data_IF_259151584573
#
_entry.id   IF_259151584573
#
_cell.length_a   1.000
_cell.length_b   1.000
_cell.length_c   1.000
_cell.angle_alpha   90.00
_cell.angle_beta   90.00
_cell.angle_gamma   90.00
#
_symmetry.space_group_name_H-M   'P 1'
#
loop_
_entity.id
_entity.type
_entity.pdbx_description
1 polymer ?
#
# COMPACT_ATOMS: atom_id res chain seq x y z
N UNK A 1 26.06 -6.56 59.69
CA UNK A 1 25.94 -4.85 59.08
C UNK A 1 27.44 -5.24 58.00
N UNK A 2 26.89 -4.79 56.67
CA UNK A 2 28.00 -5.32 55.29
C UNK A 2 28.01 -3.92 55.19
N UNK A 3 29.78 -3.64 54.79
CA UNK A 3 30.16 -2.11 54.47
C UNK A 3 30.33 -2.01 53.55
N UNK A 4 29.46 -1.02 52.78
CA UNK A 4 29.52 -1.07 51.39
C UNK A 4 30.91 -0.09 50.81
N UNK A 5 31.93 -0.44 50.61
CA UNK A 5 33.00 0.62 50.59
C UNK A 5 32.31 1.40 48.95
N UNK A 6 32.59 2.87 48.84
CA UNK A 6 32.23 3.44 47.40
C UNK A 6 33.85 3.27 47.07
N UNK A 7 33.71 2.71 45.43
CA UNK A 7 35.27 2.94 44.47
C UNK A 7 35.28 4.21 44.34
N UNK A 8 35.87 5.21 44.91
CA UNK A 8 36.68 6.48 44.05
C UNK A 8 37.22 6.90 43.11
N UNK A 9 36.73 5.14 42.02
CA UNK A 9 37.64 5.87 40.39
C UNK A 9 36.79 6.77 39.76
N UNK A 10 36.99 8.07 39.27
CA UNK A 10 36.61 9.04 37.91
C UNK A 10 36.57 8.15 37.36
N UNK A 11 35.16 8.03 36.80
CA UNK A 11 34.52 7.41 35.24
C UNK A 11 35.16 9.22 34.42
N UNK A 12 36.27 8.84 33.93
CA UNK A 12 36.39 9.68 32.51
C UNK A 12 35.88 9.14 31.33
N UNK A 13 34.74 9.67 31.74
CA UNK A 13 33.46 9.69 30.04
C UNK A 13 34.15 10.19 28.96
N UNK A 14 35.07 9.69 28.04
CA UNK A 14 35.22 10.23 26.44
C UNK A 14 34.17 11.29 26.03
N UNK A 15 34.49 12.29 25.94
CA UNK A 15 33.66 13.35 24.92
C UNK A 15 32.70 13.03 24.16
N UNK A 16 31.51 13.84 24.37
CA UNK A 16 30.76 13.25 23.11
C UNK A 16 30.63 13.85 21.87
N UNK A 17 30.80 13.24 20.91
CA UNK A 17 31.28 13.31 19.50
C UNK A 17 30.73 14.84 19.20
N UNK A 18 31.18 15.50 19.23
CA UNK A 18 31.10 17.26 18.70
C UNK A 18 30.62 17.82 16.93
N UNK A 19 30.85 16.07 16.52
CA UNK A 19 30.24 16.60 14.89
C UNK A 19 28.82 16.80 15.13
N UNK A 20 28.21 18.01 14.67
CA UNK A 20 27.29 18.08 13.87
C UNK A 20 26.54 17.42 13.18
N UNK A 21 25.92 16.47 13.08
CA UNK A 21 25.00 15.61 12.36
C UNK A 21 24.80 16.93 11.53
N UNK A 22 24.67 17.04 10.42
CA UNK A 22 23.99 17.30 9.10
C UNK A 22 22.84 17.01 8.90
N UNK A 23 21.57 17.77 9.20
CA UNK A 23 20.75 16.99 8.86
C UNK A 23 20.85 16.91 7.05
N UNK A 24 21.33 15.89 6.91
CA UNK A 24 20.89 15.38 5.99
C UNK A 24 19.37 14.71 5.62
N UNK A 25 18.93 15.23 4.57
CA UNK A 25 17.50 16.19 4.32
C UNK A 25 17.24 14.61 4.09
N UNK A 26 16.88 13.34 4.70
CA UNK A 26 16.89 11.82 4.39
C UNK A 26 14.92 12.51 5.69
N UNK A 27 14.05 13.26 4.47
CA UNK A 27 12.50 13.18 4.69
C UNK A 27 12.37 11.01 4.41
N UNK A 28 12.40 10.68 5.67
CA UNK A 28 11.64 9.49 6.46
C UNK A 28 10.19 9.54 6.11
N UNK A 29 9.97 10.05 4.41
CA UNK A 29 8.59 9.77 3.96
C UNK A 29 8.94 7.80 2.95
N UNK A 30 8.27 7.23 3.90
CA UNK A 30 8.67 5.71 3.98
C UNK A 30 7.86 5.85 2.15
N UNK A 31 8.68 5.83 0.90
CA UNK A 31 8.09 5.49 0.07
C UNK A 31 7.34 4.60 -0.15
N UNK A 32 6.07 4.91 -1.39
CA UNK A 32 5.12 3.98 -1.28
C UNK A 32 5.63 2.50 -1.62
N UNK A 33 6.72 2.05 -2.07
CA UNK A 33 7.42 0.93 -2.45
C UNK A 33 8.10 0.50 -1.05
N UNK A 34 8.21 1.28 -0.07
CA UNK A 34 8.59 0.43 1.08
C UNK A 34 7.25 0.24 1.69
N UNK A 35 6.75 0.34 1.43
CA UNK A 35 5.10 0.40 2.23
C UNK A 35 4.65 -1.14 1.58
N UNK A 36 4.96 -0.99 0.55
CA UNK A 36 4.34 -2.00 -0.08
C UNK A 36 5.41 -3.36 0.13
N UNK A 37 6.45 -2.92 -0.06
CA UNK A 37 7.55 -4.02 0.05
C UNK A 37 7.33 -4.68 1.96
N UNK A 38 7.09 -3.89 2.83
CA UNK A 38 6.64 -4.14 4.53
C UNK A 38 5.16 -5.21 4.37
N UNK A 39 4.72 -4.38 3.92
CA UNK A 39 3.20 -5.58 3.49
C UNK A 39 2.91 -6.44 2.51
N UNK A 40 4.17 -6.54 1.86
CA UNK A 40 4.19 -8.10 0.99
C UNK A 40 5.01 -9.35 2.06
N UNK A 41 6.21 -8.85 2.74
CA UNK A 41 6.91 -9.47 3.73
C UNK A 41 5.84 -10.22 4.30
N UNK A 42 4.65 -9.59 4.88
CA UNK A 42 3.82 -9.90 6.05
C UNK A 42 2.52 -10.65 5.12
N UNK A 43 2.18 -10.45 4.24
CA UNK A 43 1.60 -11.30 3.04
C UNK A 43 1.49 -11.79 2.11
N UNK A 44 2.68 -12.33 1.39
CA UNK A 44 3.18 -12.90 0.35
C UNK A 44 2.56 -14.24 0.28
N UNK A 45 2.37 -14.68 1.09
CA UNK A 45 1.62 -16.33 1.19
C UNK A 45 0.48 -16.25 0.39
N UNK A 46 -0.33 -15.31 0.94
CA UNK A 46 -1.98 -15.79 0.09
C UNK A 46 -1.95 -14.71 -1.36
N UNK A 47 -1.12 -13.66 -1.44
CA UNK A 47 -1.41 -12.97 -2.68
C UNK A 47 -0.82 -13.60 -3.65
N UNK A 48 -1.54 -14.05 -4.54
CA UNK A 48 -0.79 -14.50 -5.71
C UNK A 48 -0.25 -13.54 -6.75
N UNK A 49 -0.16 -12.43 -6.83
CA UNK A 49 -0.09 -10.88 -7.66
C UNK A 49 1.27 -11.16 -7.39
N UNK A 50 2.23 -10.21 -8.94
CA UNK A 50 3.42 -10.33 -8.96
C UNK A 50 3.31 -9.02 -7.74
N UNK A 51 5.05 -8.74 -6.85
CA UNK A 51 4.70 -7.00 -6.98
C UNK A 51 4.60 -5.86 -7.66
N UNK A 52 4.48 -5.81 -8.99
CA UNK A 52 4.25 -5.10 -9.52
C UNK A 52 3.17 -5.04 -9.87
N UNK A 53 2.42 -5.82 -10.18
CA UNK A 53 1.01 -6.05 -10.34
C UNK A 53 0.05 -5.44 -8.98
N UNK A 54 0.75 -5.84 -8.04
CA UNK A 54 0.31 -5.23 -6.17
C UNK A 54 0.30 -3.95 -6.67
N UNK A 55 1.27 -3.37 -6.75
CA UNK A 55 1.63 -1.55 -6.55
C UNK A 55 0.72 -1.46 -7.75
N UNK A 56 0.50 -1.66 -9.24
CA UNK A 56 -1.39 -1.43 -9.89
C UNK A 56 -2.24 -1.36 -9.08
N UNK A 57 -2.61 -2.56 -8.72
CA UNK A 57 -3.79 -2.67 -7.58
C UNK A 57 -4.43 -2.11 -5.91
N UNK A 58 -2.87 -1.49 -5.90
CA UNK A 58 -3.07 -1.11 -4.33
C UNK A 58 -2.97 0.62 -5.11
N UNK A 59 -2.29 1.29 -6.08
CA UNK A 59 -2.75 2.64 -6.42
C UNK A 59 -4.15 2.86 -6.81
N UNK A 60 -4.76 1.83 -7.86
CA UNK A 60 -6.14 1.71 -8.04
C UNK A 60 -7.00 1.81 -7.15
N UNK A 61 -6.57 1.37 -6.44
CA UNK A 61 -7.83 0.99 -4.77
C UNK A 61 -7.61 2.59 -4.23
N UNK A 62 -6.20 3.03 -4.06
CA UNK A 62 -6.33 4.09 -3.49
C UNK A 62 -7.17 5.54 -4.16
N UNK A 63 -6.85 5.59 -5.57
CA UNK A 63 -7.40 6.62 -6.34
C UNK A 63 -9.09 5.96 -6.09
N UNK A 64 -9.79 4.49 -6.13
CA UNK A 64 -10.91 4.45 -6.11
C UNK A 64 -11.94 4.99 -4.55
N UNK A 65 -10.63 5.07 -3.53
CA UNK A 65 -11.38 5.31 -2.23
C UNK A 65 -11.26 7.18 -2.49
N UNK A 66 -10.58 7.68 -3.04
CA UNK A 66 -10.07 9.13 -3.06
C UNK A 66 -11.62 9.36 -4.04
N UNK A 67 -11.61 8.94 -5.06
CA UNK A 67 -13.13 9.32 -5.64
C UNK A 67 -14.52 8.93 -4.88
N UNK A 68 -14.41 8.14 -4.25
CA UNK A 68 -15.70 8.12 -3.73
C UNK A 68 -16.46 8.96 -2.59
N UNK A 69 -17.96 9.02 -2.78
CA UNK A 69 -18.75 9.73 -2.84
C UNK A 69 -18.51 10.61 -0.77
N UNK A 70 -17.94 9.43 -0.34
CA UNK A 70 -18.00 9.65 1.32
C UNK A 70 -16.46 10.21 1.62
N UNK A 71 -15.68 9.77 0.46
CA UNK A 71 -14.48 10.50 1.00
C UNK A 71 -14.30 12.12 1.71
N UNK A 72 -14.82 12.50 0.57
CA UNK A 72 -14.18 14.31 1.65
C UNK A 72 -15.67 14.38 2.48
N UNK A 73 -16.85 14.03 2.61
CA UNK A 73 -17.55 14.56 3.60
C UNK A 73 -18.33 14.00 4.70
N UNK A 74 -17.40 12.59 4.50
CA UNK A 74 -17.75 11.67 5.67
C UNK A 74 -16.21 10.84 6.34
N UNK A 75 -15.15 11.06 5.56
CA UNK A 75 -14.27 10.69 6.00
C UNK A 75 -12.97 11.82 6.30
N UNK A 76 -12.61 12.87 5.79
CA UNK A 76 -11.81 14.04 6.15
C UNK A 76 -12.20 15.09 6.83
N UNK A 77 -14.03 15.40 6.44
CA UNK A 77 -14.04 16.16 7.47
C UNK A 77 -14.46 16.23 9.12
N UNK A 78 -14.73 14.44 9.17
CA UNK A 78 -14.70 14.07 10.12
C UNK A 78 -13.99 14.29 11.43
N UNK A 79 -14.09 14.91 12.87
CA UNK A 79 -12.87 14.57 13.16
C UNK A 79 -12.99 14.00 14.41
N UNK A 80 -13.82 12.77 14.48
CA UNK A 80 -13.65 11.55 15.39
C UNK A 80 -12.71 10.53 14.61
N UNK A 81 -11.70 10.08 15.24
CA UNK A 81 -11.32 8.79 14.77
C UNK A 81 -11.98 7.71 14.29
N UNK A 82 -13.13 7.13 15.63
CA UNK A 82 -13.56 5.69 15.38
C UNK A 82 -14.72 5.96 14.39
N UNK A 83 -15.57 7.40 14.39
CA UNK A 83 -16.29 7.46 12.46
C UNK A 83 -15.10 7.21 11.76
N UNK A 84 -14.26 8.07 11.90
CA UNK A 84 -13.48 7.80 10.35
C UNK A 84 -13.13 6.81 10.28
N UNK A 85 -12.25 5.45 10.91
CA UNK A 85 -12.24 4.59 10.65
C UNK A 85 -13.25 3.69 10.38
N UNK A 86 -14.79 3.53 10.82
CA UNK A 86 -15.69 2.86 10.23
C UNK A 86 -15.81 3.08 8.46
N UNK A 87 -15.90 4.84 8.80
CA UNK A 87 -16.72 5.24 7.56
C UNK A 87 -15.63 4.87 6.51
N UNK A 88 -14.01 4.44 6.96
CA UNK A 88 -12.92 4.05 5.58
C UNK A 88 -13.53 2.39 5.22
N UNK A 89 -13.11 1.94 6.37
CA UNK A 89 -13.91 0.44 5.98
C UNK A 89 -14.86 0.10 5.32
N UNK A 90 -16.13 0.81 5.28
CA UNK A 90 -17.24 0.87 4.40
C UNK A 90 -17.31 1.04 3.10
N UNK A 91 -16.31 2.23 2.79
CA UNK A 91 -15.90 2.85 2.00
C UNK A 91 -14.92 1.44 0.97
N UNK A 92 -14.06 0.77 1.40
CA UNK A 92 -12.63 -0.28 1.26
C UNK A 92 -13.89 -1.38 0.87
N UNK A 93 -14.78 -1.87 1.52
CA UNK A 93 -15.10 -2.93 1.59
C UNK A 93 -16.15 -2.78 0.40
N UNK A 94 -17.28 -1.94 0.29
CA UNK A 94 -17.83 -1.54 -1.24
C UNK A 94 -17.18 -1.52 -2.24
N UNK A 95 -15.59 -1.34 -2.40
CA UNK A 95 -14.78 -1.13 -3.29
C UNK A 95 -14.52 -2.54 -4.10
N UNK A 96 -14.16 -3.39 -3.06
CA UNK A 96 -13.74 -4.29 -3.37
C UNK A 96 -14.77 -5.66 -3.85
N UNK A 97 -15.84 -5.19 -3.50
CA UNK A 97 -17.21 -5.63 -3.90
C UNK A 97 -17.10 -5.78 -5.55
N UNK A 98 -17.43 -4.13 -5.63
CA UNK A 98 -17.28 -3.79 -6.92
C UNK A 98 -15.62 -4.06 -8.02
N UNK A 99 -14.62 -4.13 -7.24
CA UNK A 99 -13.93 -4.88 -8.20
C UNK A 99 -13.36 -6.64 -8.64
N UNK A 100 -14.00 -6.87 -7.44
CA UNK A 100 -14.49 -8.01 -7.54
C UNK A 100 -15.45 -8.86 -8.85
N UNK A 101 -16.66 -7.44 -8.88
CA UNK A 101 -17.70 -8.22 -9.42
C UNK A 101 -17.02 -7.66 -11.06
N UNK A 102 -16.45 -6.99 -11.28
CA UNK A 102 -15.88 -6.43 -12.74
C UNK A 102 -14.46 -7.66 -12.97
N UNK A 103 -13.97 -8.01 -12.15
CA UNK A 103 -13.54 -9.40 -12.50
C UNK A 103 -13.92 -10.34 -13.17
N UNK A 104 -15.04 -10.94 -12.60
CA UNK A 104 -16.18 -11.71 -12.49
C UNK A 104 -17.07 -11.28 -13.89
N UNK A 105 -17.40 -10.00 -14.14
CA UNK A 105 -17.66 -9.80 -15.41
C UNK A 105 -17.46 -9.85 -16.81
N UNK A 106 -15.91 -9.52 -16.65
CA UNK A 106 -14.66 -9.61 -17.83
C UNK A 106 -14.67 -10.97 -18.09
N UNK A 107 -14.62 -12.01 -16.92
CA UNK A 107 -14.31 -13.39 -17.19
C UNK A 107 -15.39 -14.15 -17.76
N UNK A 108 -17.08 -13.78 -17.09
CA UNK A 108 -17.93 -13.77 -17.53
C UNK A 108 -18.03 -13.84 -19.59
N UNK A 109 -17.77 -12.55 -19.49
CA UNK A 109 -17.98 -11.78 -21.05
C UNK A 109 -17.10 -12.48 -21.93
N UNK A 110 -15.80 -12.98 -21.89
CA UNK A 110 -14.65 -13.66 -22.01
C UNK A 110 -15.35 -15.36 -22.22
N UNK A 111 -15.86 -15.68 -21.22
CA UNK A 111 -16.40 -17.19 -21.52
C UNK A 111 -17.98 -17.44 -22.20
N UNK A 112 -18.76 -16.38 -22.32
CA UNK A 112 -20.01 -16.36 -22.79
C UNK A 112 -20.27 -16.15 -24.58
N UNK A 113 -19.76 -14.88 -24.54
CA UNK A 113 -19.96 -14.04 -26.22
C UNK A 113 -18.79 -14.27 -26.87
N UNK A 114 -18.94 -14.88 -27.72
CA UNK A 114 -17.41 -15.66 -28.57
C UNK A 114 -17.51 -14.72 -29.48
N UNK A 115 -18.30 -13.36 -30.41
CA UNK A 115 -17.84 -12.42 -30.79
C UNK A 115 -16.68 -11.70 -29.66
N UNK A 116 -17.29 -11.19 -28.60
CA UNK A 116 -16.22 -10.57 -27.36
C UNK A 116 -15.09 -11.42 -27.40
N UNK A 117 -15.11 -12.63 -27.40
CA UNK A 117 -13.60 -13.53 -27.30
C UNK A 117 -12.42 -13.34 -28.24
N UNK A 118 -13.58 -13.49 -29.89
CA UNK A 118 -12.42 -13.39 -30.94
C UNK A 118 -12.04 -12.01 -30.93
N UNK A 119 -12.40 -10.93 -30.92
CA UNK A 119 -12.12 -9.41 -30.86
C UNK A 119 -11.26 -9.46 -29.92
N UNK A 120 -11.27 -9.60 -28.16
CA UNK A 120 -10.28 -9.25 -27.35
C UNK A 120 -9.04 -10.14 -27.84
N UNK A 121 -8.83 -11.37 -28.09
CA UNK A 121 -7.75 -12.24 -28.38
C UNK A 121 -6.95 -11.88 -29.48
N UNK A 122 -7.26 -11.13 -31.10
CA UNK A 122 -7.38 -10.34 -31.82
C UNK A 122 -6.62 -9.12 -31.67
N UNK A 123 -6.74 -8.40 -30.45
CA UNK A 123 -6.38 -7.02 -29.57
C UNK A 123 -5.27 -7.16 -29.09
N UNK A 124 -5.29 -8.39 -28.05
CA UNK A 124 -4.13 -8.47 -27.18
C UNK A 124 -3.15 -9.09 -28.42
N UNK A 125 -3.66 -9.77 -28.98
CA UNK A 125 -1.99 -10.04 -30.13
C UNK A 125 -1.38 -9.61 -31.05
N UNK A 126 -2.46 -8.24 -31.27
CA UNK A 126 -1.95 -7.38 -32.30
C UNK A 126 -1.17 -6.74 -31.39
N UNK A 127 -1.16 -6.19 -29.68
CA UNK A 127 -0.52 -5.09 -28.95
C UNK A 127 0.84 -6.37 -28.88
N UNK A 128 0.83 -7.68 -28.86
CA UNK A 128 2.00 -8.20 -28.63
C UNK A 128 3.18 -8.01 -29.48
N UNK A 129 2.86 -8.19 -30.47
CA UNK A 129 3.40 -8.13 -31.86
C UNK A 129 3.67 -6.45 -32.42
N UNK A 130 3.20 -5.33 -32.02
CA UNK A 130 3.45 -4.21 -32.06
C UNK A 130 4.80 -3.98 -30.74
N UNK A 131 5.18 -4.51 -30.24
CA UNK A 131 5.76 -4.33 -28.88
C UNK A 131 5.17 -3.15 -28.15
N UNK A 132 4.01 -2.70 -27.64
CA UNK A 132 3.57 -1.66 -27.61
C UNK A 132 2.66 -1.92 -26.06
N UNK A 133 4.03 -2.80 -25.24
CA UNK A 133 3.45 -3.02 -23.80
C UNK A 133 4.65 -2.80 -23.13
#
# INVERSE_FOLDING_TARGET
NKTITLDAEETVVAPTNANPRNPSEEKDDETLDVIISKFNEKWFQDWSATPQDQRVIIIDLVKRIQQHQNFMKKYKQTQDPQNRALVFKKMLDEIMVVQRKNMVDLYNLYRKDSAFQDTFSQTLENLIETEEV
#
